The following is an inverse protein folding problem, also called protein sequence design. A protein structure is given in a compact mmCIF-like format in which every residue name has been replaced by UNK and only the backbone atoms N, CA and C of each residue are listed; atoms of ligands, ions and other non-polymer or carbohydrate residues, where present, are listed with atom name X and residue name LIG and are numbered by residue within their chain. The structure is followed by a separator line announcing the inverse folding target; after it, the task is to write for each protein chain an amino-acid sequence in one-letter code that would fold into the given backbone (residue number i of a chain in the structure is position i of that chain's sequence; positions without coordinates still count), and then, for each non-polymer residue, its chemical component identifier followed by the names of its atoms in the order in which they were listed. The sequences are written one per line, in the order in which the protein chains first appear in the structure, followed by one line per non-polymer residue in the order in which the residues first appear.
data_IF_823059009377
#
_entry.id   IF_823059009377
#
_cell.length_a   1.000
_cell.length_b   1.000
_cell.length_c   1.000
_cell.angle_alpha   90.00
_cell.angle_beta   90.00
_cell.angle_gamma   90.00
#
_symmetry.space_group_name_H-M   'P 1'
#
loop_
_entity.id
_entity.type
_entity.pdbx_description
1 polymer ?
#
# COMPACT_ATOMS: atom_id res chain seq x y z
N UNK A 1 -17.20 -4.87 2.44
CA UNK A 1 -15.67 -4.24 2.32
C UNK A 1 -15.35 -3.82 1.09
N UNK A 2 -15.73 -3.13 0.57
CA UNK A 2 -14.57 -2.61 -0.91
C UNK A 2 -13.22 -3.13 -1.14
N UNK A 3 -12.72 -2.76 -1.91
CA UNK A 3 -11.14 -3.34 -1.52
C UNK A 3 -10.39 -2.10 -1.49
N UNK A 4 -11.04 -0.79 -1.93
CA UNK A 4 -10.35 0.35 -1.46
C UNK A 4 -10.60 1.15 -0.21
N UNK A 5 -11.58 0.45 0.07
CA UNK A 5 -12.38 1.26 1.24
C UNK A 5 -11.75 0.25 2.54
N UNK A 6 -11.11 -1.18 2.46
CA UNK A 6 -10.24 -2.24 3.04
C UNK A 6 -8.85 -1.83 3.00
N UNK A 7 -8.22 -1.19 1.63
CA UNK A 7 -6.53 -0.34 2.23
C UNK A 7 -7.08 0.64 2.83
N UNK A 8 -7.70 1.47 2.71
CA UNK A 8 -7.86 2.98 3.63
C UNK A 8 -8.19 2.78 5.25
N UNK A 9 -9.24 1.40 5.54
CA UNK A 9 -9.11 1.13 7.14
C UNK A 9 -7.96 0.47 7.21
N UNK A 10 -6.74 -0.28 6.78
CA UNK A 10 -5.75 -0.75 7.62
C UNK A 10 -4.68 0.85 7.45
N UNK A 11 -4.53 1.58 6.40
CA UNK A 11 -3.76 2.24 6.86
C UNK A 11 -4.38 3.39 7.79
N UNK A 12 -5.82 3.73 8.51
CA UNK A 12 -6.61 4.38 9.40
C UNK A 12 -6.35 3.58 10.57
N UNK A 13 -5.78 2.39 10.19
CA UNK A 13 -5.33 1.68 11.78
C UNK A 13 -4.14 1.18 12.10
N UNK A 14 -3.05 2.40 11.44
CA UNK A 14 -1.57 1.90 11.61
C UNK A 14 -1.27 0.83 11.09
N UNK A 15 -1.98 0.22 9.83
CA UNK A 15 -1.56 -1.06 9.47
C UNK A 15 -0.63 -1.11 8.02
N UNK A 16 -0.16 0.33 7.79
CA UNK A 16 0.82 0.53 6.37
C UNK A 16 1.96 -0.58 6.49
N UNK A 17 2.56 -0.80 7.62
CA UNK A 17 3.40 -2.22 7.26
C UNK A 17 3.22 -3.63 6.41
N UNK A 18 1.86 -3.83 7.13
CA UNK A 18 1.32 -4.98 6.52
C UNK A 18 0.53 -4.60 5.06
N UNK A 19 0.09 -3.32 4.91
CA UNK A 19 -0.27 -3.45 3.58
C UNK A 19 1.07 -2.95 2.69
N UNK A 20 2.45 -2.87 3.11
CA UNK A 20 3.42 -2.53 2.25
C UNK A 20 3.88 -3.97 1.94
N UNK A 21 3.71 -4.93 3.32
CA UNK A 21 4.13 -6.39 2.85
C UNK A 21 3.23 -7.08 1.17
N UNK A 22 1.76 -6.66 1.53
CA UNK A 22 1.43 -6.92 0.40
C UNK A 22 1.50 -6.18 -0.81
N UNK A 23 1.93 -5.02 -1.46
CA UNK A 23 2.43 -4.62 -2.12
C UNK A 23 3.45 -4.93 -2.42
N UNK A 24 4.61 -5.39 -1.56
CA UNK A 24 6.24 -5.39 -2.37
C UNK A 24 6.33 -7.76 -2.38
N UNK A 25 5.13 -8.39 -1.76
CA UNK A 25 5.08 -9.66 -2.61
C UNK A 25 5.51 -10.26 -1.46
N UNK A 26 5.56 -9.79 0.21
CA UNK A 26 6.18 -10.49 1.09
C UNK A 26 5.06 -10.92 2.09
N UNK A 27 3.36 -10.72 2.14
CA UNK A 27 2.67 -11.34 3.06
C UNK A 27 2.34 -12.06 2.77
N UNK A 28 2.29 -13.08 3.74
CA UNK A 28 1.81 -14.07 3.71
C UNK A 28 0.61 -15.12 2.79
N UNK A 29 -0.32 -13.87 3.07
CA UNK A 29 -1.59 -14.15 2.47
C UNK A 29 -1.60 -14.07 1.17
N UNK A 30 -0.78 -13.42 0.30
CA UNK A 30 -0.55 -13.42 -0.99
C UNK A 30 -1.15 -14.70 -1.97
N UNK A 31 -1.80 -14.84 -2.47
CA UNK A 31 -2.16 -15.71 -3.62
C UNK A 31 -1.93 -15.84 -5.20
N UNK A 32 -2.35 -16.06 -6.14
CA UNK A 32 -2.29 -16.32 -7.53
C UNK A 32 -2.97 -14.68 -7.66
N UNK A 33 -3.99 -14.68 -7.17
CA UNK A 33 -4.63 -13.48 -7.39
C UNK A 33 -4.36 -12.10 -7.41
N UNK A 34 -3.34 -12.02 -6.43
CA UNK A 34 -2.59 -10.99 -6.24
C UNK A 34 -1.16 -10.90 -7.69
N UNK A 35 -1.43 -10.69 -8.76
CA UNK A 35 -0.40 -10.27 -9.45
C UNK A 35 0.90 -9.51 -9.27
N UNK A 36 0.77 -8.95 -8.10
CA UNK A 36 2.03 -8.15 -7.69
C UNK A 36 2.79 -6.35 -8.69
N UNK A 37 3.97 -6.50 -9.08
CA UNK A 37 3.83 -5.37 -9.90
C UNK A 37 3.29 -5.05 -11.36
N UNK A 38 2.51 -4.12 -11.55
CA UNK A 38 2.00 -4.27 -12.76
C UNK A 38 2.49 -3.90 -14.19
N UNK A 39 2.09 -4.85 -15.03
CA UNK A 39 2.78 -5.36 -16.49
C UNK A 39 2.74 -3.39 -17.28
N UNK A 40 1.59 -3.02 -17.28
CA UNK A 40 1.48 -1.47 -17.87
C UNK A 40 2.85 -0.19 -16.94
N UNK A 41 3.59 0.25 -18.56
CA UNK A 41 4.50 1.30 -18.00
C UNK A 41 4.40 2.17 -17.07
N UNK A 42 2.99 2.74 -17.30
CA UNK A 42 2.89 4.08 -16.46
C UNK A 42 1.76 3.45 -15.20
N UNK A 43 1.20 2.52 -14.85
CA UNK A 43 1.00 1.70 -13.78
C UNK A 43 1.92 0.93 -12.60
N UNK A 44 3.06 1.12 -13.57
CA UNK A 44 4.40 0.17 -12.73
C UNK A 44 4.91 1.62 -11.91
N UNK A 45 5.33 2.95 -12.80
CA UNK A 45 5.67 4.18 -12.65
C UNK A 45 4.68 4.32 -11.08
N UNK A 46 3.17 4.26 -11.06
CA UNK A 46 2.57 4.89 -10.52
C UNK A 46 3.11 3.86 -9.12
N UNK A 47 2.96 2.35 -9.32
CA UNK A 47 3.49 0.95 -7.85
C UNK A 47 4.25 1.50 -7.49
N UNK A 48 5.45 2.05 -7.75
CA UNK A 48 7.05 2.43 -7.37
C UNK A 48 6.58 3.45 -6.14
N UNK A 49 6.13 4.54 -7.04
CA UNK A 49 5.70 5.65 -5.84
C UNK A 49 4.78 5.15 -4.67
N UNK A 50 4.00 4.37 -5.25
CA UNK A 50 3.06 3.95 -3.81
C UNK A 50 3.63 3.12 -2.76
N UNK A 51 5.02 2.31 -3.39
CA UNK A 51 5.51 1.67 -2.41
C UNK A 51 6.55 2.13 -1.55
N UNK A 52 7.21 3.88 -2.56
CA UNK A 52 7.78 4.62 -1.54
C UNK A 52 6.73 5.60 -0.35
N UNK A 53 5.71 5.83 -1.06
CA UNK A 53 5.04 6.44 -0.08
C UNK A 53 4.23 5.46 0.84
N UNK A 54 4.53 4.07 0.76
CA UNK A 54 3.65 3.06 1.99
C UNK A 54 4.76 2.75 3.06
N UNK A 55 6.39 2.64 2.70
CA UNK A 55 7.91 2.65 3.25
C UNK A 55 7.89 3.97 4.31
N UNK A 56 7.43 5.09 3.63
CA UNK A 56 7.16 6.46 4.07
C UNK A 56 6.37 6.49 5.33
N UNK A 57 5.28 6.22 5.14
CA UNK A 57 3.98 5.80 6.12
C UNK A 57 3.97 5.22 7.28
N UNK A 58 4.59 4.03 6.77
CA UNK A 58 5.08 3.06 8.03
C UNK A 58 6.50 3.62 9.34
N UNK A 59 7.57 4.68 8.21
CA UNK A 59 8.60 5.06 9.26
C UNK A 59 7.96 6.27 9.96
N UNK A 60 7.04 6.95 9.50
CA UNK A 60 6.51 8.42 9.54
C UNK A 60 5.59 8.51 9.98
N UNK A 61 4.19 7.75 9.76
CA UNK A 61 3.32 8.33 10.01
C UNK A 61 2.68 8.60 8.97
N UNK A 62 1.27 9.39 8.83
CA UNK A 62 0.48 10.14 7.58
C UNK A 62 1.09 11.65 7.48
N UNK A 63 2.22 11.93 8.03
CA UNK A 63 2.87 13.13 7.62
C UNK A 63 2.88 13.83 6.37
N UNK A 64 2.29 14.45 5.88
CA UNK A 64 1.99 15.10 4.42
C UNK A 64 3.48 16.00 3.96
N UNK A 65 4.39 16.34 4.82
CA UNK A 65 6.09 17.14 4.94
C UNK A 65 6.60 15.81 4.59
N UNK A 66 8.09 16.51 3.48
CA UNK A 66 9.35 15.07 3.77
C UNK A 66 9.98 15.64 5.01
N UNK A 67 10.64 14.44 5.53
CA UNK A 67 11.16 14.26 6.14
C UNK A 67 12.90 14.02 5.99
N UNK A 68 13.78 14.17 6.64
CA UNK A 68 15.12 13.93 6.51
C UNK A 68 15.49 12.70 7.52
N UNK A 69 16.38 12.27 6.56
CA UNK A 69 17.08 10.48 7.80
C UNK A 69 18.09 10.48 6.51
N UNK A 70 19.12 10.18 7.88
CA UNK A 70 20.12 9.90 7.39
C UNK A 70 20.99 11.01 5.86
N UNK A 71 20.50 11.79 5.90
CA UNK A 71 21.52 13.23 5.66
C UNK A 71 20.37 12.87 3.55
N UNK A 72 19.25 11.91 3.58
CA UNK A 72 18.50 11.68 2.65
C UNK A 72 17.04 12.80 2.87
N UNK A 73 16.63 13.35 2.17
CA UNK A 73 14.97 13.69 1.91
C UNK A 73 14.28 12.72 1.57
N UNK A 74 13.56 12.40 2.49
CA UNK A 74 12.43 11.22 1.87
C UNK A 74 10.72 12.03 1.84
N UNK A 75 9.93 11.80 0.90
CA UNK A 75 8.89 12.02 0.16
C UNK A 75 8.01 11.50 0.39
N UNK A 76 6.80 11.48 1.27
CA UNK A 76 5.84 11.18 1.10
C UNK A 76 5.15 11.52 -0.59
N UNK A 77 3.87 10.38 -0.86
CA UNK A 77 3.57 10.49 -2.68
C UNK A 77 2.02 10.33 -2.39
N UNK A 78 1.30 11.19 -1.61
CA UNK A 78 -0.39 10.77 -1.72
C UNK A 78 -0.90 10.85 -2.43
N UNK A 79 -0.65 11.63 -3.88
CA UNK A 79 -1.27 11.69 -4.90
C UNK A 79 -1.29 10.67 -5.65
N UNK A 80 -0.03 10.33 -5.68
CA UNK A 80 0.35 8.86 -6.52
C UNK A 80 -0.01 7.49 -5.61
N UNK A 81 -0.28 7.74 -4.48
CA UNK A 81 -1.55 6.70 -3.76
C UNK A 81 -2.60 6.89 -4.17
N UNK A 82 -3.58 7.89 -4.29
CA UNK A 82 -5.04 8.01 -4.67
C UNK A 82 -5.23 7.90 -6.12
N UNK A 83 -4.43 8.01 -6.74
CA UNK A 83 -4.20 7.56 -8.19
C UNK A 83 -4.29 6.32 -8.36
N UNK A 84 -3.60 5.26 -7.59
CA UNK A 84 -3.30 3.88 -7.91
C UNK A 84 -4.43 3.47 -6.92
N UNK A 85 -5.16 3.98 -5.87
CA UNK A 85 -6.82 3.63 -5.43
C UNK A 85 -7.47 3.42 -6.36
N UNK A 86 -7.55 5.36 -6.94
CA UNK A 86 -8.43 5.27 -8.35
C UNK A 86 -8.38 4.53 -9.53
N UNK A 87 -6.97 3.64 -9.49
CA UNK A 87 -7.03 2.49 -10.83
C UNK A 87 -6.99 1.53 -10.11
N UNK A 88 -7.98 1.19 -9.10
CA UNK A 88 -8.73 0.04 -8.27
C UNK A 88 -7.09 -1.10 -7.47
N UNK A 89 -5.93 0.12 -6.72
CA UNK A 89 -4.99 -0.82 -6.52
C UNK A 89 -4.72 -2.04 -7.28
N UNK A 90 -4.10 -1.97 -8.45
CA UNK A 90 -3.49 -2.93 -9.54
C UNK A 90 -2.03 -3.45 -8.20
N UNK A 91 -2.37 -5.10 -8.43
CA UNK A 91 -1.10 -6.13 -7.99
C UNK A 91 -1.82 -6.60 -6.66
N UNK A 92 -3.03 -6.35 -5.98
CA UNK A 92 -3.23 -6.81 -4.60
C UNK A 92 -5.11 -7.20 -4.97
N UNK A 93 -4.98 -8.79 -4.76
CA UNK A 93 -6.58 -9.16 -4.79
C UNK A 93 -7.24 -8.81 -3.47
N UNK A 94 -8.53 -8.55 -3.58
CA UNK A 94 -9.15 -8.16 -2.32
C UNK A 94 -9.41 -9.59 -1.34
N UNK A 95 -9.93 -10.92 -2.12
CA UNK A 95 -9.78 -11.64 -1.29
C UNK A 95 -8.59 -12.00 -0.47
N UNK A 96 -7.28 -11.70 -1.09
CA UNK A 96 -6.03 -12.18 -0.15
C UNK A 96 -6.15 -10.92 1.17
N UNK A 97 -6.31 -9.64 1.14
CA UNK A 97 -6.73 -8.67 2.07
C UNK A 97 -7.59 -8.96 2.94
N UNK A 98 -9.07 -9.80 2.48
CA UNK A 98 -10.39 -10.31 3.32
C UNK A 98 -9.44 -11.64 4.18
N UNK A 99 -8.22 -12.03 3.59
CA UNK A 99 -8.37 -13.43 4.15
C UNK A 99 -7.39 -13.17 5.44
N UNK A 100 -6.13 -11.66 5.56
CA UNK A 100 -5.66 -11.49 6.20
C UNK A 100 -6.74 -10.52 7.42
N UNK A 101 -7.57 -9.80 6.67
CA UNK A 101 -8.41 -9.03 7.84
C UNK A 101 -9.74 -9.80 8.85
N UNK A 102 -9.50 -11.44 8.21
CA UNK A 102 -10.58 -12.27 8.67
C UNK A 102 -10.06 -12.92 10.45
N UNK A 103 -8.40 -13.15 9.67
CA UNK A 103 -7.96 -13.19 11.64
C UNK A 103 -6.88 -12.21 12.07
N UNK A 104 -7.18 -10.70 11.76
CA UNK A 104 -6.77 -9.79 12.06
C UNK A 104 -7.71 -8.61 11.82
N UNK A 105 -8.70 -8.72 12.38
CA UNK A 105 -9.97 -7.77 12.86
C UNK A 105 -9.53 -5.84 12.62
N UNK A 106 -10.04 -5.38 11.91
CA UNK A 106 -9.90 -3.60 12.00
C UNK A 106 -10.80 -3.36 13.02
N UNK A 107 -10.94 -3.01 14.48
CA UNK A 107 -11.47 -2.52 15.63
C UNK A 107 -11.65 -1.23 15.25
#
# INVERSE_FOLDING_TARGET
MEKIELIRALIKAGRSDDLLAFVEGESPYLTDASQGVPESPWLRRIWVLVVTHLRFVTRYGEVTKPQIADGQVLSPYPAEFQLWLAAGAPGIALEDLQAYVREHPLD
#
